data_IF_585414567737
#
_entry.id   IF_585414567737
#
_cell.length_a   1.000
_cell.length_b   1.000
_cell.length_c   1.000
_cell.angle_alpha   90.00
_cell.angle_beta   90.00
_cell.angle_gamma   90.00
#
_symmetry.space_group_name_H-M   'P 1'
#
loop_
_entity.id
_entity.type
_entity.pdbx_description
1 polymer ?
#
# COMPACT_ATOMS: atom_id res chain seq x y z
N UNK A 1 -3.41 20.91 -26.21
CA UNK A 1 -2.90 21.35 -24.42
C UNK A 1 -3.77 20.54 -23.79
N UNK A 2 -5.24 20.94 -24.26
CA UNK A 2 -6.47 20.06 -22.88
C UNK A 2 -6.06 18.23 -23.01
N UNK A 3 -5.73 17.88 -23.66
CA UNK A 3 -5.47 16.41 -23.99
C UNK A 3 -4.39 16.00 -23.15
N UNK A 4 -3.18 17.11 -23.52
CA UNK A 4 -1.90 16.54 -22.90
C UNK A 4 -1.94 16.34 -21.18
N UNK A 5 -2.56 17.10 -21.01
CA UNK A 5 -2.79 17.75 -19.24
C UNK A 5 -3.55 16.38 -18.57
N UNK A 6 -4.74 15.67 -19.45
CA UNK A 6 -5.49 14.81 -18.61
C UNK A 6 -3.94 13.58 -19.06
N UNK A 7 -4.04 13.29 -20.10
CA UNK A 7 -2.70 12.24 -19.98
C UNK A 7 -1.90 11.65 -19.09
N UNK A 8 -1.35 13.04 -18.48
CA UNK A 8 0.20 13.26 -17.46
C UNK A 8 -0.82 12.76 -16.40
N UNK A 9 -2.25 13.39 -15.91
CA UNK A 9 -3.14 13.33 -14.84
C UNK A 9 -3.11 11.77 -14.50
N UNK A 10 -3.94 10.70 -15.26
CA UNK A 10 -3.66 9.53 -16.00
C UNK A 10 -2.41 8.69 -15.35
N UNK A 11 -1.44 9.06 -15.75
CA UNK A 11 -0.29 8.67 -15.93
C UNK A 11 0.30 8.17 -14.37
N UNK A 12 -0.02 9.68 -13.99
CA UNK A 12 0.44 9.88 -12.57
C UNK A 12 -0.17 9.07 -11.64
N UNK A 13 -1.80 8.84 -11.86
CA UNK A 13 -2.46 8.10 -10.83
C UNK A 13 -2.07 6.20 -11.37
N UNK A 14 -1.71 6.05 -12.58
CA UNK A 14 -1.21 4.60 -12.78
C UNK A 14 -0.12 4.08 -12.07
N UNK A 15 1.29 4.87 -12.23
CA UNK A 15 2.15 4.94 -11.55
C UNK A 15 2.17 4.63 -10.15
N UNK A 16 1.67 5.47 -9.33
CA UNK A 16 1.15 5.23 -8.39
C UNK A 16 0.70 4.24 -7.40
N UNK A 17 -0.64 3.55 -8.48
CA UNK A 17 -1.63 2.19 -8.34
C UNK A 17 -0.09 1.06 -8.20
N UNK A 18 0.48 1.51 -9.31
CA UNK A 18 1.35 0.72 -9.78
C UNK A 18 2.56 0.48 -8.39
N UNK A 19 3.10 1.39 -8.25
CA UNK A 19 3.93 1.43 -6.75
C UNK A 19 3.22 0.55 -5.61
N UNK A 20 2.12 1.00 -5.32
CA UNK A 20 1.34 0.55 -3.98
C UNK A 20 1.30 -1.01 -4.29
N UNK A 21 0.82 -1.69 -5.28
CA UNK A 21 0.95 -2.85 -5.83
C UNK A 21 2.32 -3.58 -5.85
N UNK A 22 2.66 -3.11 -6.33
CA UNK A 22 4.25 -4.09 -6.15
C UNK A 22 4.98 -3.95 -4.78
N UNK A 23 4.89 -2.63 -3.89
CA UNK A 23 5.44 -2.75 -2.61
C UNK A 23 4.57 -3.45 -1.62
N UNK A 24 3.20 -3.24 -1.71
CA UNK A 24 2.13 -4.47 -0.85
C UNK A 24 2.30 -5.68 -1.34
N UNK A 25 2.40 -6.44 -2.62
CA UNK A 25 3.23 -7.58 -2.87
C UNK A 25 4.36 -8.23 -2.41
N UNK A 26 5.39 -6.93 -1.77
CA UNK A 26 6.56 -7.07 -1.42
C UNK A 26 6.38 -7.29 0.44
N UNK A 27 5.28 -6.47 1.05
CA UNK A 27 5.28 -6.24 2.17
C UNK A 27 4.39 -8.44 2.32
N UNK A 28 3.91 -8.81 1.88
CA UNK A 28 3.16 -9.85 1.97
C UNK A 28 4.29 -11.40 1.69
N UNK A 29 4.93 -11.17 0.93
CA UNK A 29 6.08 -12.10 0.72
C UNK A 29 7.03 -11.70 1.65
N UNK A 30 7.30 -10.69 2.45
CA UNK A 30 8.23 -10.58 3.52
C UNK A 30 7.42 -11.14 4.63
N UNK A 31 6.06 -10.68 4.91
CA UNK A 31 5.28 -11.46 6.17
C UNK A 31 4.98 -12.88 6.30
N UNK A 32 5.15 -13.51 5.11
CA UNK A 32 5.48 -14.91 5.06
C UNK A 32 6.48 -15.78 5.46
N UNK A 33 7.67 -15.33 4.53
CA UNK A 33 9.29 -15.01 5.41
C UNK A 33 9.37 -15.12 6.29
N UNK A 34 8.93 -14.26 7.60
CA UNK A 34 8.61 -13.66 9.07
C UNK A 34 7.99 -15.07 9.11
N UNK A 35 6.95 -15.29 8.91
CA UNK A 35 6.36 -16.46 9.51
C UNK A 35 7.21 -17.95 9.48
N UNK A 36 7.18 -18.06 8.52
CA UNK A 36 7.91 -19.55 8.18
C UNK A 36 9.29 -19.59 8.82
N UNK A 37 10.00 -18.67 8.73
CA UNK A 37 11.45 -18.08 9.49
C UNK A 37 11.31 -17.77 11.24
N UNK A 38 10.82 -17.32 11.47
CA UNK A 38 10.18 -16.90 12.98
C UNK A 38 11.20 -15.76 13.25
N UNK A 39 12.21 -14.96 12.20
CA UNK A 39 12.57 -14.04 12.25
C UNK A 39 12.12 -12.32 12.53
N UNK A 40 12.06 -12.01 13.78
CA UNK A 40 11.73 -10.74 14.55
C UNK A 40 12.29 -9.07 13.76
N UNK A 41 13.28 -9.76 12.85
CA UNK A 41 14.44 -8.24 12.20
C UNK A 41 13.40 -8.02 11.04
N UNK A 42 11.94 -8.97 10.60
CA UNK A 42 11.46 -8.84 9.27
C UNK A 42 10.59 -7.69 9.59
N UNK A 43 10.01 -7.73 10.96
CA UNK A 43 8.45 -6.93 11.31
C UNK A 43 8.91 -5.56 11.01
N UNK A 44 9.62 -5.43 11.82
CA UNK A 44 10.68 -3.91 11.38
C UNK A 44 10.62 -3.26 10.65
N UNK A 45 11.12 -4.16 9.83
CA UNK A 45 11.28 -3.48 8.16
C UNK A 45 9.66 -3.52 7.56
N UNK A 46 8.95 -4.11 7.93
CA UNK A 46 7.87 -4.20 7.39
C UNK A 46 7.02 -2.72 7.62
N UNK A 47 7.19 -2.30 8.79
CA UNK A 47 6.86 -0.97 9.67
C UNK A 47 7.19 -0.10 8.71
N UNK A 48 8.77 0.08 8.07
CA UNK A 48 9.04 1.04 7.30
C UNK A 48 8.02 1.08 6.22
N UNK A 49 7.94 0.21 5.28
CA UNK A 49 7.26 0.01 4.25
C UNK A 49 5.63 0.44 4.45
N UNK A 50 5.30 -0.32 5.72
CA UNK A 50 3.71 0.08 5.66
C UNK A 50 3.44 1.72 5.24
N UNK A 51 4.00 2.57 6.41
CA UNK A 51 4.15 4.51 6.02
C UNK A 51 4.63 4.55 4.57
N UNK A 52 5.38 3.65 4.08
CA UNK A 52 5.38 4.31 2.80
C UNK A 52 3.81 3.95 1.62
N UNK A 53 3.07 3.03 1.96
CA UNK A 53 1.98 2.40 1.54
C UNK A 53 1.13 3.78 1.56
N UNK A 54 0.72 4.35 2.86
CA UNK A 54 0.20 5.39 3.24
C UNK A 54 0.26 6.32 2.72
N UNK A 55 1.79 6.98 2.79
CA UNK A 55 2.28 8.47 1.76
C UNK A 55 1.77 8.17 0.38
N UNK A 56 1.68 7.04 -0.46
CA UNK A 56 1.07 6.78 -1.41
C UNK A 56 -0.42 6.62 -1.82
N UNK A 57 -0.94 6.29 -0.69
CA UNK A 57 -2.37 6.70 -0.64
C UNK A 57 -2.78 7.91 -0.14
N UNK A 58 -1.63 8.83 0.33
CA UNK A 58 -2.34 10.46 0.32
C UNK A 58 -2.21 10.85 -1.28
N UNK A 59 -1.20 10.46 -1.70
CA UNK A 59 -0.58 11.08 -2.92
C UNK A 59 -1.48 10.56 -4.09
N UNK A 60 -2.10 9.22 -3.71
CA UNK A 60 -3.40 8.78 -5.13
C UNK A 60 -4.35 9.84 -4.94
N UNK A 61 -4.61 9.81 -3.72
CA UNK A 61 -6.12 10.71 -2.93
C UNK A 61 -6.08 12.11 -3.78
N UNK A 62 -4.50 12.52 -3.84
CA UNK A 62 -4.04 14.14 -3.70
C UNK A 62 -4.45 14.11 -5.68
N UNK A 63 -4.46 13.12 -6.50
CA UNK A 63 -4.22 12.98 -7.68
C UNK A 63 -5.73 12.70 -8.25
N UNK A 64 -6.32 12.29 -7.55
CA UNK A 64 -7.80 11.71 -7.75
C UNK A 64 -8.31 13.26 -7.61
N UNK A 65 -8.67 14.00 -6.49
CA UNK A 65 -8.95 15.12 -6.43
C UNK A 65 -8.87 16.03 -7.58
N UNK A 66 -7.95 16.05 -8.37
CA UNK A 66 -7.44 16.97 -9.66
C UNK A 66 -8.39 16.62 -10.66
N UNK A 67 -8.91 15.39 -10.53
CA UNK A 67 -9.61 15.00 -11.76
C UNK A 67 -11.69 15.46 -11.95
N UNK A 68 -11.44 16.26 -13.35
CA UNK A 68 -12.42 17.90 -12.92
C UNK A 68 -13.81 17.20 -13.89
N UNK A 69 -13.56 16.23 -14.98
CA UNK A 69 -15.07 15.62 -15.18
C UNK A 69 -15.78 14.71 -14.39
N UNK A 70 -17.10 14.97 -14.35
CA UNK A 70 -18.11 14.21 -14.11
C UNK A 70 -17.99 12.61 -13.56
N UNK A 71 -17.96 12.22 -15.64
CA UNK A 71 -17.80 10.88 -15.72
C UNK A 71 -16.22 9.86 -14.90
N UNK A 72 -15.49 10.93 -14.74
CA UNK A 72 -14.28 10.63 -14.11
C UNK A 72 -14.49 10.06 -12.49
N UNK A 73 -15.90 10.41 -12.02
CA UNK A 73 -16.04 10.48 -10.50
C UNK A 73 -16.35 9.10 -10.17
N UNK A 74 -16.77 7.68 -10.91
CA UNK A 74 -16.79 6.38 -10.91
C UNK A 74 -14.88 5.67 -10.68
N UNK A 75 -14.24 6.01 -11.56
CA UNK A 75 -12.97 5.90 -11.43
C UNK A 75 -12.13 6.31 -10.18
N UNK A 76 -12.59 7.41 -10.30
CA UNK A 76 -11.82 8.07 -8.46
C UNK A 76 -11.92 7.30 -7.98
N UNK A 77 -13.32 6.87 -7.31
CA UNK A 77 -13.90 6.31 -6.26
C UNK A 77 -13.02 4.76 -6.35
N UNK A 78 -13.53 3.85 -7.48
CA UNK A 78 -12.84 2.46 -7.54
C UNK A 78 -11.35 2.69 -7.31
N UNK A 79 -10.84 3.77 -7.90
CA UNK A 79 -9.08 3.92 -7.74
C UNK A 79 -8.98 4.15 -6.00
N UNK A 80 -9.51 4.88 -5.65
CA UNK A 80 -9.45 5.28 -3.86
C UNK A 80 -9.77 3.96 -2.68
N UNK A 81 -10.98 3.63 -3.76
CA UNK A 81 -11.11 1.76 -2.98
C UNK A 81 -10.08 1.22 -2.94
N UNK A 82 -9.54 0.94 -4.07
CA UNK A 82 -8.52 -0.07 -4.42
C UNK A 82 -7.00 0.33 -3.59
N UNK A 83 -6.70 1.54 -3.27
CA UNK A 83 -5.74 2.53 -2.57
C UNK A 83 -5.81 1.73 -1.06
N UNK A 84 -6.94 1.78 -0.80
CA UNK A 84 -7.18 1.61 0.77
C UNK A 84 -7.20 -0.14 1.05
N UNK A 85 -7.32 -0.73 -0.57
CA UNK A 85 -7.56 -2.03 -0.33
C UNK A 85 -5.19 -2.74 0.03
N UNK A 86 -4.91 -1.23 -0.35
CA UNK A 86 -3.63 -1.66 -0.63
C UNK A 86 -3.12 -1.17 0.98
N UNK A 87 -3.61 -0.32 1.62
CA UNK A 87 -2.94 0.08 2.80
C UNK A 87 -3.35 -1.49 3.82
N UNK A 88 -4.53 -1.52 3.87
CA UNK A 88 -5.22 -3.15 4.71
C UNK A 88 -4.34 -4.35 4.54
N UNK A 89 -4.21 -4.23 3.37
CA UNK A 89 -3.04 -5.77 3.26
C UNK A 89 -1.92 -5.10 2.91
N UNK A 90 -1.11 -4.06 3.55
CA UNK A 90 0.04 -3.81 4.37
C UNK A 90 -0.07 -3.64 5.91
N UNK A 91 -0.88 -3.04 6.46
CA UNK A 91 -1.46 -3.25 7.58
C UNK A 91 -1.78 -4.84 8.01
N UNK A 92 -2.08 -5.56 7.39
CA UNK A 92 -2.29 -7.35 7.78
C UNK A 92 -0.48 -7.84 7.52
N UNK A 93 -0.06 -7.61 6.89
CA UNK A 93 1.42 -8.11 6.67
C UNK A 93 2.11 -7.65 8.17
N UNK A 94 2.04 -6.41 8.36
CA UNK A 94 3.18 -5.96 9.52
C UNK A 94 2.14 -6.58 10.28
N UNK A 95 0.76 -6.85 10.66
CA UNK A 95 0.27 -7.80 12.07
C UNK A 95 0.76 -9.13 11.66
N UNK A 96 0.74 -10.20 10.63
CA UNK A 96 1.10 -11.40 10.18
C UNK A 96 2.42 -11.62 11.27
N UNK A 97 3.64 -10.52 10.66
CA UNK A 97 5.18 -10.20 11.24
C UNK A 97 4.94 -10.38 12.87
N UNK A 98 4.00 -9.70 13.14
CA UNK A 98 4.31 -9.55 14.69
C UNK A 98 3.61 -10.51 15.29
N UNK A 99 2.58 -11.47 14.67
CA UNK A 99 2.04 -12.47 15.32
C UNK A 99 3.09 -14.05 15.08
N UNK A 100 3.95 -13.21 13.86
CA UNK A 100 4.93 -14.93 13.49
C UNK A 100 5.91 -14.53 14.80
N UNK A 101 6.68 -13.30 15.13
CA UNK A 101 7.47 -13.21 16.66
C UNK A 101 6.64 -13.86 17.72
N UNK A 102 5.25 -13.13 18.02
CA UNK A 102 4.87 -13.74 19.08
C UNK A 102 4.74 -15.17 19.38
N UNK A 103 4.32 -15.91 18.47
CA UNK A 103 5.06 -17.59 18.34
C UNK A 103 6.08 -18.03 18.15
N UNK A 104 6.76 -17.41 18.13
CA UNK A 104 8.52 -17.90 18.08
C UNK A 104 9.30 -17.80 19.42
N UNK A 105 8.40 -16.51 20.43
CA UNK A 105 9.35 -16.03 21.44
C UNK A 105 8.23 -15.44 22.36
N UNK A 106 6.69 -16.02 22.78
CA UNK A 106 5.63 -15.68 23.69
C UNK A 106 5.87 -13.69 24.02
N UNK A 107 6.30 -13.49 23.34
CA UNK A 107 6.07 -12.01 23.96
C UNK A 107 5.84 -10.87 22.69
N UNK A 108 5.14 -10.31 22.47
CA UNK A 108 4.23 -8.90 21.96
C UNK A 108 5.50 -7.77 21.94
N UNK A 109 5.55 -7.45 20.79
CA UNK A 109 6.78 -6.07 20.04
C UNK A 109 5.69 -5.37 20.77
N UNK A 110 6.59 -4.38 21.99
CA UNK A 110 5.91 -3.43 22.93
C UNK A 110 6.30 -1.93 21.79
#
# INVERSE_FOLDING_TARGET
VSTDIEIVKQKSISEIMGRMGVSTKGMLLTAMEAFETQDRAMAAKLDTKDNQIDDLYRQLIKELFKLEKESSLELAVSMALTGRYFERIADHAVNIAIWANYLATGNLPG
#
